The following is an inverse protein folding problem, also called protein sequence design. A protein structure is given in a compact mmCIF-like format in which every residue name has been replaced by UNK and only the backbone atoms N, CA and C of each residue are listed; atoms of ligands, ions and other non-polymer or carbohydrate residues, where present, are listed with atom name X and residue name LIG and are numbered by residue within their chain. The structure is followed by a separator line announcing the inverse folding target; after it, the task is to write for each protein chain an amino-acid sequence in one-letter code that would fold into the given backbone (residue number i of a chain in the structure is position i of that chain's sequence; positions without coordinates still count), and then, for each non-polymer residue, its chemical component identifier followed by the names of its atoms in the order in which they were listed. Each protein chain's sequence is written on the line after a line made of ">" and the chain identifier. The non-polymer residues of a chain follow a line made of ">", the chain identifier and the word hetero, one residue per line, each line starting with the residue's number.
data_IF_276100459212
#
_entry.id   IF_276100459212
#
_cell.length_a   1.000
_cell.length_b   1.000
_cell.length_c   1.000
_cell.angle_alpha   90.00
_cell.angle_beta   90.00
_cell.angle_gamma   90.00
#
_symmetry.space_group_name_H-M   'P 1'
#
loop_
_entity.id
_entity.type
_entity.pdbx_description
1 polymer ?
#
# COMPACT_ATOMS: atom_id res chain seq x y z
N UNK A 1 -8.27 14.13 11.91
CA UNK A 1 -7.67 12.63 11.68
C UNK A 1 -6.51 13.10 10.83
N UNK A 2 -5.51 12.07 10.23
CA UNK A 2 -4.68 12.21 10.06
C UNK A 2 -3.51 10.53 9.88
N UNK A 3 -2.90 10.22 8.73
CA UNK A 3 -1.92 9.36 9.21
C UNK A 3 -0.72 9.62 9.70
N UNK A 4 -0.27 8.88 10.73
CA UNK A 4 0.89 8.59 11.73
C UNK A 4 1.99 7.69 11.48
N UNK A 5 1.66 6.97 11.12
CA UNK A 5 2.60 5.55 10.88
C UNK A 5 2.33 5.32 9.22
N UNK A 6 3.53 5.61 8.29
CA UNK A 6 3.11 5.10 7.02
C UNK A 6 4.09 3.61 6.98
N UNK A 7 3.99 2.78 6.21
CA UNK A 7 4.67 1.64 5.76
C UNK A 7 4.88 1.92 4.03
N UNK A 8 6.39 1.28 4.00
CA UNK A 8 6.86 0.93 2.55
C UNK A 8 7.87 -0.38 2.62
N UNK A 9 7.39 -0.86 1.56
CA UNK A 9 8.40 -2.15 1.40
C UNK A 9 8.55 -2.39 0.12
N UNK A 10 10.21 -3.25 -0.06
CA UNK A 10 10.87 -2.92 -1.28
C UNK A 10 11.89 -4.35 -1.22
N UNK A 11 11.33 -5.15 -2.07
CA UNK A 11 12.12 -6.51 -2.18
C UNK A 11 13.00 -6.53 -3.64
N UNK A 12 12.96 -5.66 -4.45
CA UNK A 12 13.77 -4.84 -5.23
C UNK A 12 14.13 -3.64 -5.84
N UNK A 13 14.68 -2.74 -5.77
CA UNK A 13 15.49 -1.49 -6.69
C UNK A 13 14.68 -0.70 -7.21
N UNK A 14 13.44 -1.32 -8.30
CA UNK A 14 12.73 -0.76 -9.32
C UNK A 14 11.71 0.18 -8.63
N UNK A 15 11.91 1.63 -9.25
CA UNK A 15 10.24 2.05 -8.36
C UNK A 15 10.06 2.54 -7.37
N UNK A 16 11.93 2.22 -6.48
CA UNK A 16 11.76 2.45 -4.98
C UNK A 16 11.91 4.23 -4.85
N UNK A 17 12.66 4.77 -5.87
CA UNK A 17 12.59 6.31 -5.38
C UNK A 17 11.44 7.24 -5.41
N UNK A 18 10.22 6.38 -6.84
CA UNK A 18 9.24 7.17 -6.65
C UNK A 18 7.91 6.75 -5.38
N UNK A 19 8.36 5.51 -5.18
CA UNK A 19 7.09 5.42 -3.91
C UNK A 19 7.30 5.79 -2.63
N UNK A 20 8.73 6.04 -2.38
CA UNK A 20 9.72 6.68 -1.29
C UNK A 20 9.28 8.26 -1.05
N UNK A 21 9.10 8.66 -2.72
CA UNK A 21 8.82 10.39 -2.56
C UNK A 21 7.55 10.33 -2.32
N UNK A 22 6.65 9.62 -3.43
CA UNK A 22 5.20 9.90 -2.80
C UNK A 22 5.05 9.94 -1.30
N UNK A 23 5.50 8.65 -0.44
CA UNK A 23 5.75 8.38 1.16
C UNK A 23 5.66 9.49 1.85
N UNK A 24 6.57 9.75 1.65
CA UNK A 24 7.73 10.82 2.04
C UNK A 24 6.66 12.42 1.71
N UNK A 25 5.90 12.57 0.90
CA UNK A 25 5.34 13.85 0.80
C UNK A 25 4.32 13.77 1.65
N UNK A 26 3.34 12.23 1.56
CA UNK A 26 2.35 12.34 2.68
C UNK A 26 2.49 12.49 3.94
N UNK A 27 3.60 12.02 4.27
CA UNK A 27 4.45 11.73 5.87
C UNK A 27 4.79 13.54 6.38
N UNK A 28 5.08 13.95 5.36
CA UNK A 28 5.80 15.24 5.51
C UNK A 28 4.28 16.52 6.06
N UNK A 29 3.96 16.42 4.71
CA UNK A 29 2.34 16.69 4.94
C UNK A 29 1.58 16.10 6.02
N UNK A 30 1.55 15.63 6.61
CA UNK A 30 0.57 14.96 7.58
C UNK A 30 1.59 15.35 9.12
N UNK A 31 2.48 15.17 8.92
CA UNK A 31 3.58 15.59 10.11
C UNK A 31 3.41 13.93 10.54
N UNK A 32 4.19 12.88 10.19
CA UNK A 32 3.68 11.51 10.11
C UNK A 32 5.54 10.82 10.16
N UNK A 33 5.30 9.62 10.35
CA UNK A 33 6.70 8.88 10.20
C UNK A 33 6.64 7.54 9.43
N UNK A 34 7.83 7.42 8.18
CA UNK A 34 8.01 6.57 7.18
C UNK A 34 8.81 5.32 8.02
N UNK A 35 8.14 3.99 8.02
CA UNK A 35 8.91 3.13 7.86
C UNK A 35 8.75 2.35 6.31
N UNK A 36 10.53 2.48 6.56
CA UNK A 36 10.93 1.92 5.55
C UNK A 36 11.40 0.27 5.33
N UNK A 37 10.91 -0.74 4.90
CA UNK A 37 11.46 -2.46 4.60
C UNK A 37 11.79 -2.55 4.00
N UNK A 38 13.10 -3.01 3.79
CA UNK A 38 14.00 -3.47 2.96
C UNK A 38 13.92 -4.98 2.92
N UNK A 39 13.38 -6.13 1.99
CA UNK A 39 13.30 -7.15 1.76
C UNK A 39 13.64 -8.14 1.29
N UNK A 40 15.08 -9.09 1.53
CA UNK A 40 15.80 -10.17 0.39
C UNK A 40 14.67 -11.67 0.74
N UNK A 41 14.44 -12.54 -0.77
CA UNK A 41 13.46 -12.73 -0.45
C UNK A 41 14.01 -14.39 -1.15
N UNK A 42 14.10 -15.04 -0.30
CA UNK A 42 14.73 -16.90 -0.68
C UNK A 42 13.68 -17.47 -1.15
N UNK A 43 14.14 -17.74 -2.58
CA UNK A 43 12.95 -18.45 -3.36
C UNK A 43 12.49 -19.92 -3.73
N UNK A 44 14.09 -20.50 -2.81
CA UNK A 44 14.74 -22.13 -3.02
C UNK A 44 13.01 -22.99 -2.05
N UNK A 45 12.55 -23.74 -3.55
CA UNK A 45 11.80 -24.66 -2.90
C UNK A 45 12.86 -25.96 -2.90
N UNK A 46 12.73 -26.38 -1.86
CA UNK A 46 13.38 -27.63 -1.19
C UNK A 46 12.11 -28.78 -1.26
N UNK A 47 12.18 -29.30 -2.42
CA UNK A 47 11.73 -30.47 -3.09
C UNK A 47 11.88 -31.17 -2.44
N UNK A 48 11.98 -32.95 -3.28
CA UNK A 48 12.79 -34.04 -3.18
C UNK A 48 14.49 -33.95 -3.21
N UNK A 49 14.59 -32.87 -3.23
CA UNK A 49 16.02 -32.48 -3.21
C UNK A 49 17.55 -34.13 -2.51
N UNK A 50 17.90 -34.32 -3.99
CA UNK A 50 19.10 -35.59 -3.79
C UNK A 50 19.87 -35.37 -2.10
N UNK A 51 20.17 -36.44 -1.39
CA UNK A 51 20.82 -35.81 0.10
C UNK A 51 22.59 -35.76 -0.78
N UNK A 52 23.05 -34.22 -0.06
CA UNK A 52 24.35 -33.79 -0.40
C UNK A 52 24.55 -32.56 -1.62
N UNK A 53 22.85 -32.32 -2.34
CA UNK A 53 23.52 -31.17 -3.29
C UNK A 53 22.55 -30.15 -2.64
N UNK A 54 21.39 -29.92 -1.55
CA UNK A 54 20.49 -29.22 -0.88
C UNK A 54 21.30 -28.02 0.11
N UNK A 55 22.50 -28.12 0.44
CA UNK A 55 22.68 -27.58 1.85
C UNK A 55 23.44 -26.54 0.75
N UNK A 56 24.55 -26.84 -0.61
CA UNK A 56 24.94 -25.47 -1.24
C UNK A 56 24.55 -24.77 -1.67
N UNK A 57 22.84 -25.41 -2.21
CA UNK A 57 22.10 -24.93 -2.87
C UNK A 57 21.39 -23.95 -1.48
N UNK A 58 21.02 -24.29 -0.86
CA UNK A 58 20.40 -23.28 0.21
C UNK A 58 21.68 -21.96 0.76
N UNK A 59 22.47 -22.53 0.86
CA UNK A 59 23.90 -22.15 1.10
C UNK A 59 23.58 -20.69 0.40
N UNK A 60 23.96 -20.47 -1.31
CA UNK A 60 23.92 -19.82 -2.37
C UNK A 60 22.82 -19.12 -2.57
N UNK A 61 21.47 -19.83 -1.98
CA UNK A 61 20.44 -18.84 -1.93
C UNK A 61 20.36 -17.85 -0.79
N UNK A 62 20.62 -18.34 0.38
CA UNK A 62 20.85 -17.17 1.32
C UNK A 62 21.89 -16.15 1.22
N UNK A 63 22.83 -16.03 0.47
CA UNK A 63 23.84 -15.07 0.15
C UNK A 63 23.14 -14.46 -0.98
N UNK A 64 21.95 -14.98 -1.68
CA UNK A 64 21.78 -14.69 -2.88
C UNK A 64 20.57 -13.22 -2.12
N UNK A 65 19.50 -13.88 -0.97
CA UNK A 65 18.74 -13.08 -0.44
C UNK A 65 19.03 -12.13 0.33
N UNK A 66 20.38 -12.38 1.10
CA UNK A 66 21.19 -10.92 1.42
C UNK A 66 21.61 -9.87 0.48
N UNK A 67 22.04 -10.71 -0.32
CA UNK A 67 22.40 -9.65 -1.07
C UNK A 67 21.77 -8.79 -1.77
N UNK A 68 20.08 -9.15 -2.27
CA UNK A 68 19.42 -8.34 -2.53
C UNK A 68 18.61 -7.76 -1.51
N UNK A 69 18.67 -8.20 -0.45
CA UNK A 69 18.06 -6.91 0.98
C UNK A 69 19.28 -6.30 0.58
N UNK A 70 20.61 -6.48 1.18
CA UNK A 70 21.39 -5.07 1.07
C UNK A 70 21.07 -4.25 -0.10
N UNK A 71 20.75 -4.81 -1.47
CA UNK A 71 20.53 -3.56 -2.40
C UNK A 71 19.24 -2.82 -2.63
N UNK A 72 18.06 -3.54 -1.61
CA UNK A 72 17.55 -2.72 -1.91
C UNK A 72 17.51 -1.96 -0.32
N UNK A 73 18.25 -2.07 0.52
CA UNK A 73 18.33 -1.26 1.98
C UNK A 73 19.12 0.41 1.36
N UNK A 74 20.10 -0.29 0.49
CA UNK A 74 20.75 0.95 0.15
C UNK A 74 19.79 1.66 -0.76
N UNK A 75 19.21 1.53 -1.89
CA UNK A 75 17.80 1.75 -2.72
C UNK A 75 17.27 2.75 -1.81
N UNK A 76 16.43 2.44 -0.98
CA UNK A 76 16.07 2.74 0.18
C UNK A 76 16.56 3.63 1.21
N UNK A 77 17.65 3.85 1.61
CA UNK A 77 18.54 4.70 2.60
C UNK A 77 18.60 5.91 1.12
N UNK A 78 18.85 5.62 0.11
CA UNK A 78 19.23 6.69 -0.83
C UNK A 78 18.31 7.62 -0.83
N UNK A 79 16.68 6.66 -1.16
CA UNK A 79 15.61 7.71 -1.50
C UNK A 79 15.34 8.23 -0.39
N UNK A 80 15.24 7.69 0.42
CA UNK A 80 14.99 8.58 2.11
C UNK A 80 16.14 9.84 2.31
N UNK A 81 17.02 9.89 2.16
CA UNK A 81 18.06 10.84 2.05
C UNK A 81 18.07 11.76 0.80
N UNK A 82 17.54 11.15 -0.27
CA UNK A 82 16.90 12.38 -0.89
C UNK A 82 16.03 13.17 -0.98
N UNK A 83 15.18 13.19 0.18
CA UNK A 83 13.60 13.50 0.76
C UNK A 83 14.05 14.62 1.54
N UNK A 84 13.10 15.58 1.70
CA UNK A 84 13.15 16.94 2.70
C UNK A 84 13.87 16.45 4.26
N UNK A 85 14.98 17.67 4.68
CA UNK A 85 15.64 17.15 6.18
C UNK A 85 14.53 17.21 7.67
N UNK A 86 13.29 17.27 7.20
CA UNK A 86 12.25 17.39 8.60
C UNK A 86 11.31 15.66 7.79
N UNK A 87 11.74 15.16 7.53
CA UNK A 87 11.00 13.53 7.40
C UNK A 87 11.79 12.69 8.32
N UNK A 88 10.57 12.26 9.14
CA UNK A 88 10.87 11.41 10.02
C UNK A 88 10.83 10.18 9.47
N UNK A 89 12.11 9.10 9.23
CA UNK A 89 11.89 7.68 8.41
C UNK A 89 13.00 7.03 9.24
N UNK A 90 12.48 5.86 8.96
CA UNK A 90 13.74 4.30 9.65
C UNK A 90 13.48 3.85 8.22
N UNK A 91 14.73 2.89 7.88
CA UNK A 91 15.28 1.63 7.02
C UNK A 91 15.05 0.61 7.96
N UNK A 92 14.71 -0.60 7.45
CA UNK A 92 14.91 -1.87 8.75
C UNK A 92 14.85 -2.91 7.36
N UNK A 93 15.47 -3.69 7.69
CA UNK A 93 16.11 -4.80 6.66
C UNK A 93 15.54 -5.92 6.86
N UNK A 94 15.31 -7.26 6.30
CA UNK A 94 14.54 -8.44 6.79
C UNK A 94 15.00 -9.49 5.67
N UNK A 95 15.67 -10.44 5.85
CA UNK A 95 16.01 -11.39 4.92
C UNK A 95 14.78 -12.63 5.61
N UNK A 96 14.05 -13.13 4.21
CA UNK A 96 12.57 -13.86 4.48
C UNK A 96 12.26 -14.88 3.82
N UNK A 97 11.81 -15.95 3.75
CA UNK A 97 11.84 -17.35 3.15
C UNK A 97 10.07 -16.75 2.47
N UNK A 98 10.26 -16.95 0.82
CA UNK A 98 8.71 -16.84 0.22
C UNK A 98 7.43 -16.86 0.63
N UNK A 99 7.52 -18.38 1.63
CA UNK A 99 6.90 -19.02 2.21
C UNK A 99 6.47 -18.12 3.42
N UNK A 100 7.11 -17.35 4.14
CA UNK A 100 6.86 -16.22 5.16
C UNK A 100 6.94 -14.88 5.12
N UNK A 101 7.31 -14.51 3.76
CA UNK A 101 6.88 -13.34 3.08
C UNK A 101 5.72 -12.53 4.21
N UNK A 102 4.38 -13.40 3.45
CA UNK A 102 2.97 -12.51 4.36
C UNK A 102 3.12 -12.36 5.62
N UNK A 103 3.64 -13.49 6.61
CA UNK A 103 3.49 -13.41 8.01
C UNK A 103 4.58 -11.72 8.48
N UNK A 104 5.83 -11.64 7.93
CA UNK A 104 6.77 -10.71 7.84
C UNK A 104 6.39 -9.45 7.15
N UNK A 105 5.38 -8.74 6.17
CA UNK A 105 5.24 -8.42 5.79
C UNK A 105 3.81 -7.74 6.81
N UNK A 106 2.92 -8.45 7.05
CA UNK A 106 1.49 -8.02 7.68
C UNK A 106 2.00 -7.46 9.07
N UNK A 107 3.22 -8.27 9.92
CA UNK A 107 3.29 -8.21 11.02
C UNK A 107 3.71 -6.23 11.01
N UNK A 108 4.28 -5.87 10.31
CA UNK A 108 4.60 -4.47 10.23
C UNK A 108 2.93 -3.36 9.72
N UNK A 109 2.35 -4.23 8.39
CA UNK A 109 1.12 -3.28 7.99
C UNK A 109 0.30 -2.77 8.97
N UNK A 110 0.28 -4.39 10.23
CA UNK A 110 -0.61 -4.22 11.05
C UNK A 110 -0.78 -2.98 11.99
N UNK A 111 0.06 -2.04 11.89
CA UNK A 111 0.78 -1.13 13.75
C UNK A 111 1.04 0.22 11.94
N UNK A 112 0.23 0.09 10.79
CA UNK A 112 0.55 1.44 9.49
C UNK A 112 -0.98 2.15 9.48
N UNK A 113 -1.16 3.63 9.68
CA UNK A 113 -2.29 3.69 9.28
C UNK A 113 -2.65 3.90 7.92
N UNK A 114 -1.05 4.00 6.35
CA UNK A 114 -1.46 3.42 5.50
C UNK A 114 -0.01 3.00 5.04
N UNK A 115 0.04 1.69 3.91
CA UNK A 115 1.23 1.56 3.58
C UNK A 115 0.55 1.93 1.90
N UNK A 116 1.96 2.21 1.64
CA UNK A 116 2.56 3.18 0.14
C UNK A 116 3.35 2.01 -0.36
N UNK A 117 2.83 1.87 -1.40
CA UNK A 117 3.27 0.58 -2.51
C UNK A 117 3.03 0.98 -3.77
N UNK A 118 4.68 0.22 -4.43
CA UNK A 118 4.33 0.02 -5.57
C UNK A 118 3.20 -0.83 -6.99
N UNK A 119 2.98 -0.15 -7.90
CA UNK A 119 2.06 -1.19 -8.46
C UNK A 119 2.47 -2.70 -8.86
N UNK A 120 1.45 -3.78 -7.87
CA UNK A 120 2.09 -4.56 -7.92
C UNK A 120 2.15 -5.42 -8.99
N UNK A 121 1.22 -5.26 -10.16
CA UNK A 121 1.30 -5.73 -11.37
C UNK A 121 2.02 -5.24 -12.59
N UNK A 122 2.46 -5.88 -14.14
CA UNK A 122 3.17 -5.27 -15.04
C UNK A 122 4.09 -5.94 -15.42
N UNK A 123 5.17 -5.29 -16.54
CA UNK A 123 6.33 -5.61 -16.71
C UNK A 123 7.18 -5.34 -16.11
N UNK A 124 8.14 -6.24 -15.65
CA UNK A 124 9.01 -6.50 -14.32
C UNK A 124 9.09 -6.44 -12.70
N UNK A 125 7.27 -7.18 -13.18
CA UNK A 125 6.71 -7.47 -11.63
C UNK A 125 7.48 -8.98 -11.39
N UNK A 126 6.93 -9.06 -10.11
CA UNK A 126 7.22 -10.39 -9.57
C UNK A 126 6.53 -10.84 -8.57
N UNK A 127 6.34 -12.10 -8.33
CA UNK A 127 5.36 -12.76 -7.41
C UNK A 127 5.56 -12.38 -5.64
N UNK A 128 6.37 -11.28 -5.36
CA UNK A 128 6.84 -10.52 -4.29
C UNK A 128 5.93 -9.41 -4.19
N UNK A 129 5.84 -8.49 -5.21
CA UNK A 129 5.42 -7.40 -5.57
C UNK A 129 4.17 -7.81 -4.88
N UNK A 130 3.20 -8.74 -5.79
CA UNK A 130 1.85 -9.36 -5.24
C UNK A 130 1.58 -9.65 -3.70
N UNK A 131 2.83 -10.22 -3.65
CA UNK A 131 2.55 -10.82 -2.01
C UNK A 131 3.00 -9.89 -1.30
N UNK A 132 3.66 -9.04 -1.41
CA UNK A 132 3.74 -8.04 -0.25
C UNK A 132 2.24 -6.97 -0.56
N UNK A 133 1.55 -6.84 -1.29
CA UNK A 133 0.86 -6.18 -1.66
C UNK A 133 -0.48 -6.19 -0.64
N UNK A 134 -0.93 -7.49 -1.31
CA UNK A 134 -2.09 -8.75 -0.48
C UNK A 134 -1.52 -8.95 1.19
N UNK A 135 -0.73 -9.31 1.39
CA UNK A 135 0.15 -9.06 2.83
C UNK A 135 -0.49 -8.14 3.69
N UNK A 136 -0.25 -6.88 3.11
CA UNK A 136 -0.51 -5.34 3.43
C UNK A 136 -2.11 -5.32 3.90
N UNK A 137 -2.59 -5.92 2.73
CA UNK A 137 -4.74 -5.34 2.66
C UNK A 137 -5.23 -6.72 3.53
N UNK A 138 -4.68 -7.94 3.33
CA UNK A 138 -5.44 -8.70 3.67
C UNK A 138 -5.34 -8.90 5.14
N UNK A 139 -4.03 -9.65 5.82
CA UNK A 139 -3.62 -10.09 6.50
C UNK A 139 -3.28 -8.89 7.66
N UNK A 140 -2.20 -7.90 7.33
CA UNK A 140 -1.95 -6.76 7.67
C UNK A 140 -2.55 -5.34 7.92
N UNK A 141 -4.15 -5.92 7.11
CA UNK A 141 -5.38 -4.90 7.05
C UNK A 141 -5.15 -3.10 7.71
N UNK A 142 -4.53 -3.00 6.63
CA UNK A 142 -3.53 -1.67 6.13
C UNK A 142 -4.91 -1.27 5.33
N UNK A 143 -5.12 0.01 5.13
CA UNK A 143 -5.22 1.16 3.90
C UNK A 143 -4.06 0.54 2.95
N UNK A 144 -4.16 0.48 1.77
CA UNK A 144 -3.09 0.67 0.15
C UNK A 144 -3.14 1.35 -0.04
N UNK A 145 -1.97 2.38 -0.60
CA UNK A 145 -2.36 3.37 -1.30
C UNK A 145 -1.08 2.84 -2.10
N UNK A 146 -1.95 2.35 -3.61
CA UNK A 146 -0.80 2.01 -4.91
C UNK A 146 -0.21 3.49 -5.80
N UNK A 147 0.92 3.66 -5.73
CA UNK A 147 1.49 4.32 -6.32
C UNK A 147 2.13 4.04 -7.84
N UNK A 148 1.53 4.21 -9.58
CA UNK A 148 1.62 4.39 -10.27
C UNK A 148 3.23 4.31 -10.40
N UNK A 149 3.17 4.25 -12.01
CA UNK A 149 5.33 3.58 -12.04
C UNK A 149 5.96 5.00 -12.07
N UNK A 150 4.50 6.13 -12.57
CA UNK A 150 5.25 7.34 -13.39
C UNK A 150 5.55 8.16 -11.88
N UNK A 151 5.26 7.59 -10.46
CA UNK A 151 5.25 8.53 -8.99
C UNK A 151 4.14 9.08 -8.94
N UNK A 152 3.77 9.59 -7.72
CA UNK A 152 2.63 11.03 -7.65
C UNK A 152 3.02 12.11 -8.06
N UNK A 153 2.33 12.86 -8.45
CA UNK A 153 2.66 14.58 -8.80
C UNK A 153 2.41 14.99 -7.50
N UNK A 154 1.36 14.69 -6.76
CA UNK A 154 1.13 15.45 -5.95
C UNK A 154 0.55 14.50 -4.55
N UNK A 155 1.23 15.11 -3.39
CA UNK A 155 0.86 13.72 -1.69
C UNK A 155 -0.84 14.34 -1.82
N UNK A 156 -1.21 15.39 -1.87
CA UNK A 156 -2.43 15.72 -1.93
C UNK A 156 -3.52 15.92 -2.71
N UNK A 157 -4.63 14.09 -3.07
CA UNK A 157 -5.75 14.70 -4.43
C UNK A 157 -6.24 15.38 -3.95
N UNK A 158 -6.75 16.71 -4.74
CA UNK A 158 -7.66 17.41 -5.06
C UNK A 158 -9.13 17.12 -5.31
N UNK A 159 -9.13 16.10 -6.12
CA UNK A 159 -10.13 15.17 -6.55
C UNK A 159 -10.37 13.58 -6.37
N UNK A 160 -11.49 13.21 -5.40
CA UNK A 160 -11.20 11.53 -5.17
C UNK A 160 -12.56 10.81 -5.79
N UNK A 161 -12.81 10.20 -6.14
CA UNK A 161 -13.58 8.98 -6.27
C UNK A 161 -13.87 8.44 -5.11
N UNK A 162 -14.91 7.88 -4.77
CA UNK A 162 -15.12 6.38 -3.90
C UNK A 162 -16.11 5.66 -4.60
N UNK A 163 -15.47 4.43 -4.61
CA UNK A 163 -16.34 3.58 -5.65
C UNK A 163 -17.38 2.91 -4.60
N UNK A 164 -18.66 3.01 -4.44
CA UNK A 164 -19.67 2.94 -3.64
C UNK A 164 -20.63 1.78 -3.54
N UNK A 165 -20.50 0.55 -3.24
CA UNK A 165 -21.29 -0.82 -3.77
C UNK A 165 -21.87 -1.28 -2.39
N UNK A 166 -21.91 -0.30 -1.51
CA UNK A 166 -22.89 -0.75 -0.43
C UNK A 166 -21.96 -2.03 0.61
N UNK A 167 -20.84 -2.06 0.37
CA UNK A 167 -20.19 -3.29 1.10
C UNK A 167 -19.53 -2.65 2.31
N UNK A 168 -19.11 -3.53 3.54
CA UNK A 168 -17.81 -3.34 4.41
C UNK A 168 -16.87 -2.82 4.20
N UNK A 169 -16.54 -3.41 3.03
CA UNK A 169 -14.87 -3.12 2.61
C UNK A 169 -15.29 -1.70 2.24
N UNK A 170 -16.01 -1.43 1.08
CA UNK A 170 -15.88 0.03 0.42
C UNK A 170 -16.26 1.08 1.86
N UNK A 171 -16.77 0.89 2.71
CA UNK A 171 -17.14 0.99 3.43
C UNK A 171 -15.55 1.74 4.67
N UNK A 172 -14.97 0.64 4.84
CA UNK A 172 -14.12 0.73 5.94
C UNK A 172 -12.91 1.48 4.66
N UNK A 173 -13.29 1.51 3.60
CA UNK A 173 -12.19 2.14 2.47
C UNK A 173 -12.24 3.47 2.68
N UNK A 174 -13.51 3.98 2.51
CA UNK A 174 -13.86 5.08 2.55
C UNK A 174 -13.43 5.67 4.24
N UNK A 175 -14.03 5.05 5.83
CA UNK A 175 -13.46 5.67 6.37
C UNK A 175 -12.11 5.64 6.63
N UNK A 176 -11.44 4.52 6.22
CA UNK A 176 -9.81 4.56 6.22
C UNK A 176 -8.91 5.93 5.53
N UNK A 177 -9.75 5.84 4.61
CA UNK A 177 -9.56 7.23 3.70
C UNK A 177 -9.44 8.93 4.05
N UNK A 178 -9.92 8.78 5.21
CA UNK A 178 -10.82 10.29 6.03
C UNK A 178 -9.87 11.06 5.88
N UNK A 179 -7.99 11.07 6.22
CA UNK A 179 -7.45 12.28 6.23
C UNK A 179 -7.52 12.79 4.71
N UNK A 180 -7.57 11.73 3.95
CA UNK A 180 -7.31 12.22 2.22
C UNK A 180 -8.65 12.98 1.48
N UNK A 181 -10.04 12.58 2.27
CA UNK A 181 -11.49 12.81 1.91
C UNK A 181 -11.68 14.79 2.47
N UNK A 182 -11.50 14.75 3.62
CA UNK A 182 -11.42 15.82 4.44
C UNK A 182 -10.30 17.18 3.62
N UNK A 183 -9.22 16.30 3.06
CA UNK A 183 -8.62 18.02 1.80
C UNK A 183 -8.83 17.92 1.16
N UNK A 184 -9.08 16.97 0.34
CA UNK A 184 -9.98 17.00 -0.85
C UNK A 184 -11.01 18.47 -1.44
N UNK A 185 -11.21 19.11 -2.36
CA UNK A 185 -11.73 19.73 -2.87
C UNK A 185 -13.20 19.31 -3.09
N UNK A 186 -12.93 18.56 -3.74
CA UNK A 186 -14.00 17.13 -4.13
C UNK A 186 -14.43 15.96 -3.96
N UNK A 187 -15.50 15.04 -3.66
CA UNK A 187 -15.21 13.90 -2.91
C UNK A 187 -16.30 13.02 -3.88
N UNK A 188 -16.31 12.21 -5.13
CA UNK A 188 -17.61 12.47 -5.87
C UNK A 188 -17.52 10.32 -5.05
N UNK A 189 -18.55 10.16 -4.45
CA UNK A 189 -19.43 8.60 -4.05
C UNK A 189 -19.90 8.06 -5.39
N UNK A 190 -19.47 7.61 -6.39
CA UNK A 190 -19.73 6.55 -7.65
C UNK A 190 -20.14 5.49 -7.03
N UNK A 191 -21.89 5.36 -7.37
CA UNK A 191 -22.37 3.96 -7.68
C UNK A 191 -22.83 3.54 -8.88
N UNK A 192 -22.40 2.04 -9.13
CA UNK A 192 -22.26 2.03 -11.09
C UNK A 192 -23.75 0.93 -10.52
N UNK A 193 -24.04 0.96 -11.22
CA UNK A 193 -25.75 -0.10 -11.54
C UNK A 193 -26.33 -0.71 -10.27
N UNK A 194 -27.08 0.02 -9.39
CA UNK A 194 -27.41 0.10 -8.01
C UNK A 194 -28.54 -1.03 -7.89
N UNK A 195 -28.53 -1.98 -7.06
CA UNK A 195 -29.54 -2.37 -6.74
C UNK A 195 -31.02 -2.33 -7.37
N UNK A 196 -32.06 -2.39 -8.31
CA UNK A 196 -33.35 -2.18 -8.29
C UNK A 196 -34.19 -2.77 -6.76
N UNK A 197 -34.04 -3.23 -6.37
CA UNK A 197 -35.00 -3.47 -5.05
C UNK A 197 -34.11 -3.25 -3.58
N UNK A 198 -34.43 -2.91 -2.81
CA UNK A 198 -33.47 -2.67 -1.42
C UNK A 198 -34.41 -1.63 -0.61
N UNK A 199 -33.81 -1.42 0.92
CA UNK A 199 -34.08 0.19 1.39
C UNK A 199 -33.31 1.06 0.93
N UNK A 200 -31.88 0.62 0.62
CA UNK A 200 -31.15 2.42 -0.02
C UNK A 200 -31.57 2.80 -1.83
N UNK A 201 -32.25 1.61 -2.45
CA UNK A 201 -32.92 2.01 -3.54
C UNK A 201 -32.66 3.48 -4.28
N UNK A 202 -33.64 4.36 -3.45
CA UNK A 202 -33.75 5.67 -3.60
C UNK A 202 -32.92 6.58 -3.49
N UNK A 203 -31.74 6.41 -2.69
CA UNK A 203 -30.95 7.47 -2.20
C UNK A 203 -29.48 6.03 -2.12
N UNK A 204 -29.20 5.36 -3.29
CA UNK A 204 -27.61 4.73 -3.26
C UNK A 204 -26.47 5.30 -2.57
N UNK A 205 -25.72 5.70 -2.04
CA UNK A 205 -24.65 6.20 -1.00
C UNK A 205 -25.38 7.41 -0.07
N UNK A 206 -25.96 7.87 -0.17
CA UNK A 206 -26.94 8.73 0.27
C UNK A 206 -26.83 8.98 2.17
N UNK A 207 -26.53 7.80 3.17
CA UNK A 207 -26.27 7.65 4.02
C UNK A 207 -24.79 7.54 4.40
N UNK A 208 -23.60 7.32 3.42
CA UNK A 208 -22.38 7.82 2.71
C UNK A 208 -21.72 8.80 2.79
N UNK A 209 -22.63 9.85 2.11
CA UNK A 209 -22.47 11.09 1.78
C UNK A 209 -22.95 11.91 2.97
N UNK A 210 -23.89 11.92 3.80
CA UNK A 210 -24.33 12.52 5.16
C UNK A 210 -23.00 12.13 5.94
N UNK A 211 -22.75 10.80 6.09
CA UNK A 211 -21.44 10.76 7.37
C UNK A 211 -20.18 11.59 6.82
N UNK A 212 -19.71 11.22 5.68
CA UNK A 212 -18.67 11.87 4.98
C UNK A 212 -18.88 13.67 5.33
N UNK A 213 -19.94 14.45 4.86
CA UNK A 213 -20.10 15.50 4.78
C UNK A 213 -20.20 16.21 6.30
N UNK A 214 -20.96 15.16 7.52
CA UNK A 214 -20.56 15.44 9.23
C UNK A 214 -19.09 15.33 9.63
N UNK A 215 -18.12 14.69 8.67
CA UNK A 215 -16.71 14.86 8.95
C UNK A 215 -16.00 16.21 8.22
N UNK A 216 -17.32 16.55 7.56
CA UNK A 216 -16.61 18.16 6.97
C UNK A 216 -15.73 17.63 5.76
N UNK A 217 -16.07 16.36 4.49
CA UNK A 217 -15.70 16.52 3.48
C UNK A 217 -17.52 17.38 2.34
N UNK A 218 -16.16 17.75 1.38
CA UNK A 218 -17.28 18.21 0.51
C UNK A 218 -17.53 16.89 -0.64
N UNK A 219 -18.81 16.21 0.05
CA UNK A 219 -19.11 14.81 -0.99
C UNK A 219 -20.09 15.02 -1.87
N UNK A 220 -20.45 14.71 -2.88
CA UNK A 220 -21.69 14.50 -4.06
C UNK A 220 -21.83 13.04 -4.57
N UNK A 221 -22.70 12.66 -4.21
CA UNK A 221 -22.99 11.23 -5.00
C UNK A 221 -23.43 11.42 -6.41
N UNK A 222 -23.14 10.19 -7.12
CA UNK A 222 -23.54 9.92 -8.86
C UNK A 222 -23.48 8.56 -8.96
N UNK A 223 -24.56 8.46 -9.53
CA UNK A 223 -25.38 6.88 -10.25
C UNK A 223 -25.16 6.97 -11.31
N UNK A 224 -24.28 6.05 -11.67
CA UNK A 224 -24.47 5.56 -13.18
C UNK A 224 -24.38 4.12 -13.39
N UNK A 225 -24.92 4.05 -15.11
CA UNK A 225 -25.41 2.88 -15.59
C UNK A 225 -24.69 2.27 -15.68
N UNK A 226 -25.07 0.76 -15.72
CA UNK A 226 -23.64 -0.29 -16.62
C UNK A 226 -23.85 -0.39 -18.04
N UNK A 227 -22.55 0.23 -18.64
CA UNK A 227 -22.46 0.50 -20.08
C UNK A 227 -22.80 -1.38 -20.14
#
# INVERSE_FOLDING_TARGET
>A
MAYKSLLTVAAATEGVAGVVTAAAQIATAMDAHLEALALGVDRTQIGYSYVGSGAVVIAAAMDRAEAEAREAEAALNAAVSAQTPSLRASVETVVTQLGALTDVVAARARYSDLAVLPLPYGKGRGIEDEAITEAALFEGMSPVLVVPPGGMREAQPKRIVVAWNQSREALVAARRAMPFLKRAEMVQIVVVDPPAHGPERSDPGGLLCQLLVRHGVKAEVSVLART
#
